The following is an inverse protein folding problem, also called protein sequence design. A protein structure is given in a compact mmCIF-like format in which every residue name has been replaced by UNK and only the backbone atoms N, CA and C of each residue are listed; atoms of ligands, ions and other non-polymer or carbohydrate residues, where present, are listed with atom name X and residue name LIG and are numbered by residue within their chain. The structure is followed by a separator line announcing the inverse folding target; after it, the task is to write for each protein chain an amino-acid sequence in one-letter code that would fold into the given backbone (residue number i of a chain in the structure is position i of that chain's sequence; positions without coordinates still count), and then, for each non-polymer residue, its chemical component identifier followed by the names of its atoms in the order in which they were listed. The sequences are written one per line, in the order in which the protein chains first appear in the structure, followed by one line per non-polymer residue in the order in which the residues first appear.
data_IF_250440991563
#
_entry.id   IF_250440991563
#
_cell.length_a   1.000
_cell.length_b   1.000
_cell.length_c   1.000
_cell.angle_alpha   90.00
_cell.angle_beta   90.00
_cell.angle_gamma   90.00
#
_symmetry.space_group_name_H-M   'P 1'
#
loop_
_entity.id
_entity.type
_entity.pdbx_description
1 polymer ?
#
# COMPACT_ATOMS: atom_id res chain seq x y z
N UNK A 1 -21.78 -29.99 -57.35
CA UNK A 1 -20.85 -29.08 -57.83
C UNK A 1 -21.34 -27.72 -57.56
N UNK A 2 -20.96 -26.90 -56.52
CA UNK A 2 -20.60 -25.35 -56.63
C UNK A 2 -20.13 -24.81 -55.15
N UNK A 3 -19.07 -24.84 -55.34
CA UNK A 3 -17.71 -24.16 -54.18
C UNK A 3 -18.55 -22.31 -53.94
N UNK A 4 -18.66 -22.41 -52.36
CA UNK A 4 -18.30 -21.23 -51.71
C UNK A 4 -17.48 -21.30 -50.28
N UNK A 5 -16.00 -20.41 -50.82
CA UNK A 5 -14.90 -20.45 -49.88
C UNK A 5 -15.22 -19.00 -49.06
N UNK A 6 -14.86 -18.83 -47.67
CA UNK A 6 -14.40 -17.40 -47.14
C UNK A 6 -15.59 -17.27 -46.08
N UNK A 7 -15.09 -17.04 -44.97
CA UNK A 7 -13.53 -16.47 -44.54
C UNK A 7 -14.09 -16.38 -42.91
N UNK A 8 -13.03 -17.34 -42.27
CA UNK A 8 -12.32 -17.54 -40.88
C UNK A 8 -11.58 -16.05 -40.36
N UNK A 9 -12.43 -15.05 -39.92
CA UNK A 9 -12.04 -13.43 -38.94
C UNK A 9 -11.06 -14.18 -38.25
N UNK A 10 -9.65 -14.13 -38.48
CA UNK A 10 -8.70 -14.34 -37.58
C UNK A 10 -9.04 -12.96 -36.74
N UNK A 11 -9.12 -12.68 -35.52
CA UNK A 11 -9.42 -11.87 -34.15
C UNK A 11 -7.47 -11.69 -34.03
N UNK A 12 -7.22 -10.61 -34.22
CA UNK A 12 -5.55 -10.19 -34.62
C UNK A 12 -5.81 -9.56 -32.77
N UNK A 13 -5.10 -10.35 -31.96
CA UNK A 13 -4.81 -9.53 -30.39
C UNK A 13 -4.13 -8.57 -31.14
N UNK A 14 -4.36 -7.71 -31.06
CA UNK A 14 -3.27 -6.52 -31.17
C UNK A 14 -1.85 -6.71 -29.73
N UNK A 15 -1.34 -7.31 -29.85
CA UNK A 15 -0.03 -7.11 -28.64
C UNK A 15 0.24 -5.69 -28.59
N UNK A 16 -0.32 -4.78 -27.13
CA UNK A 16 -0.37 -3.57 -26.59
C UNK A 16 1.07 -3.55 -26.55
N UNK A 17 1.65 -2.86 -27.79
CA UNK A 17 3.29 -2.89 -27.03
C UNK A 17 3.39 -2.25 -25.84
N UNK A 18 4.31 -2.70 -25.13
CA UNK A 18 4.80 -2.41 -23.58
C UNK A 18 5.62 -1.52 -23.62
N UNK A 19 5.00 -0.55 -23.07
CA UNK A 19 5.84 0.95 -22.63
C UNK A 19 7.08 0.84 -21.65
N UNK A 20 8.04 1.03 -22.06
CA UNK A 20 9.26 0.85 -21.85
C UNK A 20 8.84 1.41 -19.99
N UNK A 21 9.08 0.47 -18.85
CA UNK A 21 9.09 1.38 -17.51
C UNK A 21 10.11 2.26 -17.41
N UNK A 22 10.06 3.61 -17.27
CA UNK A 22 11.05 4.64 -16.62
C UNK A 22 12.28 4.05 -15.92
N UNK A 23 13.42 3.16 -15.86
CA UNK A 23 13.89 3.31 -14.91
C UNK A 23 14.84 4.29 -14.42
N UNK A 24 15.23 4.96 -13.51
CA UNK A 24 16.06 6.11 -13.30
C UNK A 24 16.87 5.69 -11.96
N UNK A 25 17.72 6.55 -11.88
CA UNK A 25 19.04 6.26 -10.34
C UNK A 25 18.51 7.50 -9.04
N UNK A 26 17.98 6.20 -7.92
CA UNK A 26 17.46 7.26 -7.40
C UNK A 26 18.38 8.41 -6.39
N UNK A 27 17.70 9.64 -5.87
CA UNK A 27 18.54 10.11 -4.82
C UNK A 27 18.24 9.64 -3.63
N UNK A 28 19.24 8.88 -3.31
CA UNK A 28 18.64 8.60 -1.47
C UNK A 28 18.78 9.53 -0.27
N UNK A 29 17.89 9.76 0.84
CA UNK A 29 17.19 10.77 1.40
C UNK A 29 17.34 10.36 3.06
N UNK A 30 17.72 10.16 3.90
CA UNK A 30 16.64 9.97 5.31
C UNK A 30 15.54 11.12 4.97
N UNK A 31 14.48 10.40 5.02
CA UNK A 31 13.40 11.63 5.80
C UNK A 31 12.54 10.31 6.88
N UNK A 32 12.79 11.38 8.69
CA UNK A 32 12.65 11.10 9.41
C UNK A 32 12.50 9.61 10.31
N UNK A 33 13.69 9.28 9.40
CA UNK A 33 14.42 8.31 10.26
C UNK A 33 14.16 6.90 9.22
N UNK A 34 13.39 7.04 8.02
CA UNK A 34 13.16 6.18 7.01
C UNK A 34 14.51 6.55 5.72
N UNK A 35 14.97 5.67 5.22
CA UNK A 35 15.66 5.23 3.76
C UNK A 35 14.61 5.54 2.54
N UNK A 36 14.56 6.94 1.60
CA UNK A 36 13.97 7.37 0.95
C UNK A 36 14.57 7.73 -0.52
N UNK A 37 14.33 6.42 -1.51
CA UNK A 37 14.62 6.83 -3.08
C UNK A 37 13.65 7.44 -3.75
N UNK A 38 14.63 8.30 -4.14
CA UNK A 38 13.70 9.82 -5.11
C UNK A 38 14.35 9.76 -5.83
N UNK A 39 13.24 9.71 -6.73
CA UNK A 39 12.95 10.15 -8.22
C UNK A 39 13.76 11.67 -9.04
N UNK A 40 15.24 11.85 -9.28
CA UNK A 40 15.84 12.72 -9.16
C UNK A 40 14.76 14.27 -10.33
N UNK A 41 14.03 14.20 -10.85
CA UNK A 41 12.72 14.72 -11.44
C UNK A 41 12.06 16.04 -10.43
N UNK A 42 12.23 14.69 -9.29
CA UNK A 42 11.03 15.56 -7.74
C UNK A 42 12.50 16.78 -7.32
N UNK A 43 13.51 16.60 -7.65
CA UNK A 43 14.51 17.13 -6.78
C UNK A 43 14.91 18.70 -7.80
N UNK A 44 15.25 18.39 -8.93
CA UNK A 44 15.66 19.52 -9.58
C UNK A 44 14.78 19.64 -10.88
N UNK A 45 14.68 20.86 -11.58
CA UNK A 45 14.19 21.03 -12.96
C UNK A 45 12.33 21.67 -12.67
N UNK A 46 11.68 21.15 -13.51
CA UNK A 46 10.18 21.60 -13.85
C UNK A 46 9.40 20.75 -12.93
N UNK A 47 9.31 20.07 -12.32
CA UNK A 47 8.67 19.16 -11.31
C UNK A 47 9.50 19.31 -9.53
N UNK A 48 10.58 20.06 -9.46
CA UNK A 48 11.21 20.36 -8.36
C UNK A 48 10.39 21.11 -7.29
N UNK A 49 9.45 22.01 -7.50
CA UNK A 49 8.52 22.70 -6.58
C UNK A 49 7.42 21.68 -6.32
N UNK A 50 6.66 20.90 -7.21
CA UNK A 50 5.54 19.59 -6.56
C UNK A 50 6.17 18.83 -6.00
N UNK A 51 7.81 18.16 -6.36
CA UNK A 51 8.31 17.37 -5.71
C UNK A 51 8.68 17.94 -4.04
N UNK A 52 9.03 19.67 -3.78
CA UNK A 52 9.40 19.69 -2.60
C UNK A 52 8.11 19.72 -1.65
N UNK A 53 6.81 19.57 -2.42
CA UNK A 53 5.91 19.86 -1.74
C UNK A 53 5.08 18.37 -1.18
N UNK A 54 5.30 17.56 -2.01
CA UNK A 54 5.28 16.13 -1.86
C UNK A 54 5.86 15.21 -1.23
N UNK A 55 7.14 15.41 -0.86
CA UNK A 55 8.70 15.53 0.47
C UNK A 55 8.21 16.08 1.52
N UNK A 56 7.44 17.37 1.44
CA UNK A 56 7.00 17.77 2.73
C UNK A 56 5.62 16.90 3.46
N UNK A 57 5.12 16.64 2.46
CA UNK A 57 4.00 15.95 2.74
C UNK A 57 4.50 14.58 3.19
N UNK A 58 4.90 13.85 2.76
CA UNK A 58 5.75 12.27 2.70
C UNK A 58 6.09 12.17 3.99
N UNK A 59 6.82 12.97 4.50
CA UNK A 59 7.57 13.72 5.82
C UNK A 59 6.58 13.80 7.11
N UNK A 60 5.47 14.36 6.89
CA UNK A 60 4.30 14.77 7.41
C UNK A 60 3.32 13.23 8.22
N UNK A 61 3.50 12.28 7.25
CA UNK A 61 2.97 11.27 7.44
C UNK A 61 4.08 10.57 8.44
N UNK A 62 5.00 10.49 7.89
CA UNK A 62 6.25 9.58 8.73
C UNK A 62 6.48 10.24 10.02
N UNK A 63 6.50 11.24 9.98
CA UNK A 63 6.16 12.17 11.76
C UNK A 63 4.85 11.81 11.94
N UNK A 64 3.48 11.41 11.79
CA UNK A 64 2.32 11.12 12.84
C UNK A 64 2.71 9.53 13.10
N UNK A 65 3.59 8.55 12.13
CA UNK A 65 3.48 7.53 12.27
C UNK A 65 4.83 7.00 13.39
N UNK A 66 5.70 8.01 13.43
CA UNK A 66 7.09 8.32 14.45
C UNK A 66 6.05 8.45 16.08
N UNK A 67 5.00 9.20 16.02
CA UNK A 67 3.90 9.55 16.84
C UNK A 67 3.31 8.47 17.40
N UNK A 68 2.85 7.48 16.74
CA UNK A 68 1.70 6.62 16.77
C UNK A 68 2.42 4.80 17.22
N UNK A 69 3.60 4.88 16.80
CA UNK A 69 4.28 4.04 16.71
C UNK A 69 5.64 3.77 17.35
N UNK A 70 5.91 3.40 18.42
CA UNK A 70 7.49 3.45 19.52
C UNK A 70 8.22 2.17 19.29
N UNK A 71 9.06 2.52 20.00
CA UNK A 71 10.18 1.52 20.70
C UNK A 71 10.73 0.80 19.16
N UNK A 72 11.00 -0.29 19.39
CA UNK A 72 11.89 -1.62 18.49
C UNK A 72 10.79 -1.39 17.43
N UNK A 73 9.40 -1.75 17.48
CA UNK A 73 8.48 -1.91 16.25
C UNK A 73 8.54 -0.54 14.99
N UNK A 74 8.99 0.96 16.02
CA UNK A 74 9.60 1.80 15.26
C UNK A 74 10.58 1.67 14.50
N UNK A 75 11.60 1.41 15.44
CA UNK A 75 13.44 0.74 14.57
C UNK A 75 13.09 -0.05 13.65
N UNK A 76 12.44 -1.31 13.00
CA UNK A 76 11.97 -1.97 12.77
C UNK A 76 11.65 -1.32 11.23
N UNK A 77 10.31 -1.02 11.84
CA UNK A 77 9.26 -0.28 10.63
C UNK A 77 10.08 0.85 9.29
N UNK A 78 10.96 1.43 10.20
CA UNK A 78 12.06 2.26 10.04
C UNK A 78 13.03 1.12 8.69
N UNK A 79 13.38 -0.26 8.75
CA UNK A 79 13.72 -0.22 7.94
C UNK A 79 12.93 -0.49 6.40
N UNK A 80 12.03 -0.68 6.46
CA UNK A 80 11.39 -1.03 4.94
C UNK A 80 11.18 0.38 4.60
N UNK A 81 12.20 0.26 3.42
CA UNK A 81 12.50 1.30 1.94
C UNK A 81 11.37 1.43 1.45
N UNK A 82 11.20 3.45 1.03
CA UNK A 82 10.32 4.19 0.50
C UNK A 82 10.94 4.10 -1.23
N UNK A 83 10.08 4.43 -1.97
CA UNK A 83 10.48 4.29 -3.35
C UNK A 83 9.77 5.48 -3.60
N UNK A 84 10.03 6.69 -4.36
CA UNK A 84 8.57 7.76 -4.52
C UNK A 84 9.06 8.18 -6.19
N UNK A 85 8.25 8.16 -6.75
CA UNK A 85 8.33 8.50 -8.39
C UNK A 85 7.56 9.90 -8.80
N UNK A 86 7.72 10.71 -9.69
CA UNK A 86 7.48 12.16 -9.76
C UNK A 86 5.81 11.30 -10.72
N UNK A 87 6.00 10.05 -11.38
CA UNK A 87 4.57 9.54 -12.30
C UNK A 87 4.98 8.12 -12.67
N UNK A 88 4.77 7.45 -12.08
CA UNK A 88 4.68 6.07 -12.62
C UNK A 88 4.08 5.68 -14.37
N UNK A 89 4.74 5.07 -15.46
CA UNK A 89 3.49 4.84 -16.46
C UNK A 89 2.19 4.38 -16.62
N UNK A 90 2.28 3.48 -15.29
CA UNK A 90 1.06 2.61 -15.47
C UNK A 90 0.63 2.04 -14.18
N UNK A 91 1.58 1.82 -13.37
CA UNK A 91 1.09 1.96 -11.69
C UNK A 91 0.68 2.80 -10.94
N UNK A 92 -0.48 3.48 -10.89
CA UNK A 92 -1.35 4.56 -10.31
C UNK A 92 -1.47 4.18 -8.48
N UNK A 93 -1.81 3.37 -8.01
CA UNK A 93 -1.85 3.20 -6.43
C UNK A 93 -0.68 3.36 -5.75
N UNK A 94 -0.59 3.66 -4.75
CA UNK A 94 0.54 3.41 -3.36
C UNK A 94 0.68 2.17 -3.20
N UNK A 95 2.15 1.16 -3.14
CA UNK A 95 1.76 0.05 -2.86
C UNK A 95 3.00 -0.64 -2.41
N UNK A 96 2.89 -1.81 -1.67
CA UNK A 96 4.40 -2.08 -1.44
C UNK A 96 4.66 -3.64 -2.34
N UNK A 97 6.13 -3.95 -2.18
CA UNK A 97 5.99 -4.69 -3.62
C UNK A 97 6.88 -5.91 -2.78
N UNK A 98 6.39 -7.22 -2.68
CA UNK A 98 6.56 -8.02 -1.76
C UNK A 98 7.65 -8.92 -2.11
N UNK A 99 8.28 -8.74 -3.60
CA UNK A 99 9.52 -9.91 -4.19
C UNK A 99 9.37 -9.26 -5.80
N UNK A 100 10.46 -9.64 -6.24
CA UNK A 100 11.28 -9.02 -7.63
C UNK A 100 10.24 -10.15 -8.87
N UNK A 101 9.79 -11.13 -8.12
CA UNK A 101 9.38 -11.99 -9.73
C UNK A 101 8.20 -11.10 -10.31
N UNK A 102 6.94 -10.72 -10.04
CA UNK A 102 5.98 -9.74 -10.47
C UNK A 102 6.74 -8.45 -11.20
N UNK A 103 7.60 -7.92 -10.18
CA UNK A 103 8.32 -6.39 -11.23
C UNK A 103 8.60 -7.30 -12.12
N UNK A 104 9.71 -7.85 -12.33
CA UNK A 104 10.55 -8.32 -13.66
C UNK A 104 9.44 -8.83 -14.65
N UNK A 105 8.56 -9.62 -13.69
CA UNK A 105 7.71 -10.35 -15.15
C UNK A 105 6.91 -9.02 -16.02
N UNK A 106 6.33 -8.10 -15.36
CA UNK A 106 5.89 -6.83 -15.64
C UNK A 106 7.17 -5.58 -16.20
N UNK A 107 8.23 -6.17 -16.76
CA UNK A 107 9.33 -4.90 -16.84
C UNK A 107 9.67 -3.82 -16.28
N UNK A 108 8.80 -3.93 -14.71
CA UNK A 108 9.18 -2.52 -14.25
C UNK A 108 10.48 -3.27 -13.10
N UNK A 109 11.16 -1.92 -12.37
CA UNK A 109 12.57 -1.89 -11.46
C UNK A 109 12.29 -2.63 -10.58
N UNK A 110 13.36 -4.17 -10.54
CA UNK A 110 13.95 -4.96 -9.21
C UNK A 110 14.02 -4.14 -8.14
N UNK A 111 14.74 -3.67 -8.07
CA UNK A 111 15.05 -2.35 -7.47
C UNK A 111 14.01 -1.86 -6.27
N UNK A 112 12.37 -2.05 -7.03
CA UNK A 112 11.30 -2.09 -6.35
C UNK A 112 10.99 -2.90 -5.10
N UNK A 113 11.72 -3.60 -5.05
CA UNK A 113 11.64 -5.15 -4.03
C UNK A 113 11.62 -4.71 -2.89
N UNK A 114 10.79 -5.19 -1.85
CA UNK A 114 10.83 -4.78 -0.36
C UNK A 114 10.70 -3.40 0.07
N UNK A 115 10.18 -2.56 -0.78
CA UNK A 115 9.46 -1.25 -0.62
C UNK A 115 8.41 -0.80 -0.69
N UNK A 116 7.97 0.18 0.06
CA UNK A 116 6.94 0.66 -0.38
C UNK A 116 7.02 1.55 -1.23
N UNK A 117 5.99 1.41 -2.34
CA UNK A 117 6.61 2.60 -3.76
C UNK A 117 4.68 3.35 -3.96
N UNK A 118 5.41 4.67 -3.58
CA UNK A 118 4.95 6.80 -4.10
C UNK A 118 5.15 6.44 -5.49
N UNK A 119 3.39 6.00 -6.07
CA UNK A 119 3.95 5.56 -7.96
C UNK A 119 3.87 7.02 -8.64
N UNK A 120 2.80 7.96 -7.65
CA UNK A 120 2.84 9.37 -8.35
C UNK A 120 3.12 10.01 -6.99
N UNK A 121 3.94 11.21 -7.32
CA UNK A 121 4.65 11.90 -6.32
C UNK A 121 2.94 13.08 -5.95
N UNK A 122 2.48 13.50 -6.96
CA UNK A 122 1.19 14.06 -7.10
C UNK A 122 -0.06 13.70 -5.80
N UNK A 123 -0.31 12.42 -5.64
CA UNK A 123 -1.14 11.45 -4.67
C UNK A 123 -1.73 11.99 -3.88
N UNK A 124 -0.10 12.46 -3.48
CA UNK A 124 -0.11 12.83 -1.44
C UNK A 124 -0.41 13.97 -1.59
N UNK A 125 -0.89 14.94 -2.25
CA UNK A 125 -1.34 16.52 -2.35
C UNK A 125 -2.62 16.42 -2.82
N UNK A 126 -3.13 14.87 -3.25
CA UNK A 126 -4.82 14.92 -3.73
C UNK A 126 -5.30 15.32 -2.32
N UNK A 127 -6.13 16.14 -2.31
CA UNK A 127 -7.80 16.28 -1.37
C UNK A 127 -8.18 14.96 -1.10
N UNK A 128 -9.11 14.57 -2.20
CA UNK A 128 -9.56 12.97 -2.34
C UNK A 128 -9.18 12.50 -1.70
N UNK A 129 -7.57 11.91 -2.28
CA UNK A 129 -6.89 11.20 -1.38
C UNK A 129 -6.53 10.66 -0.03
N UNK A 130 -6.73 12.16 0.53
CA UNK A 130 -6.07 12.51 2.08
C UNK A 130 -7.39 11.91 2.84
N UNK A 131 -9.02 12.54 1.98
CA UNK A 131 -10.14 12.12 2.84
C UNK A 131 -10.50 10.70 2.83
N UNK A 132 -10.38 10.46 1.63
CA UNK A 132 -10.48 8.27 1.17
C UNK A 132 -9.69 8.09 2.38
N UNK A 133 -8.20 7.95 2.55
CA UNK A 133 -7.35 6.77 2.86
C UNK A 133 -5.83 7.65 3.73
N UNK A 134 -6.69 8.33 4.54
CA UNK A 134 -5.30 9.31 5.67
C UNK A 134 -4.54 8.53 5.99
N UNK A 135 -4.31 7.37 6.08
CA UNK A 135 -3.29 6.16 6.43
C UNK A 135 -3.10 5.42 5.37
N UNK A 136 -2.34 5.50 3.86
CA UNK A 136 -2.14 5.45 2.89
C UNK A 136 -0.53 4.95 3.07
N UNK A 137 0.25 5.12 3.72
CA UNK A 137 1.61 5.44 3.94
C UNK A 137 1.89 4.33 5.09
N UNK A 138 0.71 4.53 6.09
CA UNK A 138 0.94 3.50 7.70
C UNK A 138 0.70 1.80 6.86
N UNK A 139 -0.26 1.90 6.15
CA UNK A 139 -0.77 0.68 5.35
C UNK A 139 0.19 0.15 4.61
N UNK A 140 0.81 0.93 4.11
CA UNK A 140 2.16 0.15 3.15
C UNK A 140 2.83 -0.59 3.50
N UNK A 141 3.53 0.62 4.95
CA UNK A 141 4.66 0.03 5.75
C UNK A 141 3.97 -0.83 6.30
N UNK A 142 2.66 -1.45 7.20
CA UNK A 142 1.88 -2.56 7.70
C UNK A 142 2.33 -3.64 6.89
N UNK A 143 2.22 -3.39 5.26
CA UNK A 143 2.47 -4.79 4.57
C UNK A 143 4.15 -4.93 4.34
N UNK A 144 4.89 -4.04 4.59
CA UNK A 144 6.36 -4.13 4.55
C UNK A 144 6.62 -5.05 6.31
N UNK A 145 6.24 -4.36 6.86
CA UNK A 145 6.60 -4.55 8.53
C UNK A 145 5.83 -6.55 8.37
N UNK A 146 4.76 -6.24 8.39
CA UNK A 146 4.20 -7.90 8.21
C UNK A 146 5.17 -8.96 7.14
N UNK A 147 5.68 -8.55 6.29
CA UNK A 147 6.37 -9.38 5.15
C UNK A 147 8.01 -9.63 5.82
N UNK A 148 8.60 -8.28 6.48
CA UNK A 148 10.63 -8.47 6.50
C UNK A 148 10.30 -8.70 8.30
N UNK A 149 9.47 -7.94 8.79
CA UNK A 149 9.86 -8.45 10.96
C UNK A 149 8.93 -9.85 10.96
N UNK A 150 7.54 -9.87 10.83
CA UNK A 150 6.64 -11.00 10.88
C UNK A 150 7.21 -12.27 10.33
N UNK A 151 6.74 -11.49 8.49
CA UNK A 151 6.99 -12.72 7.91
C UNK A 151 4.70 -12.78 7.51
N UNK A 152 4.63 -13.50 6.28
CA UNK A 152 2.91 -13.63 6.29
C UNK A 152 2.39 -13.86 6.38
N UNK A 153 3.22 -15.58 7.00
CA UNK A 153 2.57 -16.70 7.75
C UNK A 153 2.56 -16.70 8.91
N UNK A 154 2.32 -15.27 9.50
CA UNK A 154 2.27 -15.01 10.84
C UNK A 154 0.85 -15.92 11.72
N UNK A 155 1.10 -16.67 12.55
CA UNK A 155 0.38 -17.05 13.12
C UNK A 155 -1.49 -17.08 13.79
N UNK A 156 -0.83 -15.65 14.58
CA UNK A 156 -2.12 -14.76 14.68
C UNK A 156 -2.88 -14.43 14.48
N UNK A 157 -1.92 -13.33 13.04
CA UNK A 157 -2.81 -12.81 12.09
C UNK A 157 -3.65 -13.70 11.15
N UNK A 158 -3.14 -14.75 10.73
CA UNK A 158 -3.53 -16.27 10.11
C UNK A 158 -4.94 -16.58 10.84
N UNK A 159 -4.65 -17.18 12.09
CA UNK A 159 -6.03 -17.36 13.18
C UNK A 159 -7.12 -16.00 13.02
N UNK A 160 -6.67 -15.15 13.78
CA UNK A 160 -7.44 -14.05 13.28
C UNK A 160 -8.34 -13.79 12.18
N UNK A 161 -7.43 -13.50 11.36
CA UNK A 161 -8.18 -13.27 9.62
C UNK A 161 -9.31 -14.54 9.28
N UNK A 162 -8.93 -15.62 9.90
CA UNK A 162 -9.79 -17.01 9.01
C UNK A 162 -10.64 -17.15 10.15
N UNK A 163 -11.02 -16.65 11.27
CA UNK A 163 -12.08 -16.26 12.72
C UNK A 163 -13.13 -14.98 12.17
N UNK A 164 -12.43 -13.94 11.53
CA UNK A 164 -13.09 -12.99 10.87
C UNK A 164 -13.91 -13.24 9.81
N UNK A 165 -13.31 -14.31 8.86
CA UNK A 165 -13.93 -14.48 7.77
C UNK A 165 -15.49 -15.36 7.95
N UNK A 166 -14.59 -16.26 8.79
CA UNK A 166 -16.00 -17.42 9.09
C UNK A 166 -16.85 -16.89 9.81
N UNK A 167 -16.66 -15.72 10.48
CA UNK A 167 -17.98 -15.06 10.85
C UNK A 167 -18.40 -13.75 10.32
N UNK A 168 -18.14 -13.61 9.24
CA UNK A 168 -18.51 -12.81 8.10
C UNK A 168 -18.47 -11.36 8.80
N UNK A 169 -17.70 -10.90 9.30
CA UNK A 169 -17.17 -10.11 9.79
C UNK A 169 -17.12 -8.87 8.76
N UNK A 170 -16.76 -9.03 7.11
CA UNK A 170 -16.08 -7.90 6.90
C UNK A 170 -16.64 -8.13 5.84
N UNK A 171 -17.60 -9.23 5.40
CA UNK A 171 -18.77 -8.71 4.30
C UNK A 171 -19.59 -8.10 4.02
N UNK A 172 -19.88 -7.29 4.84
CA UNK A 172 -20.84 -5.52 4.76
C UNK A 172 -20.62 -4.78 5.62
N UNK A 173 -19.75 -3.80 5.52
CA UNK A 173 -19.16 -2.90 6.21
C UNK A 173 -19.27 -1.41 5.61
N UNK A 174 -19.25 -0.52 6.62
CA UNK A 174 -19.44 1.56 6.02
C UNK A 174 -17.86 1.47 5.29
N UNK A 175 -18.00 1.87 3.97
CA UNK A 175 -16.97 2.52 3.64
C UNK A 175 -16.71 4.04 3.67
N UNK A 176 -15.92 4.79 3.97
CA UNK A 176 -15.66 6.19 4.01
C UNK A 176 -16.46 7.10 3.72
N UNK A 177 -17.49 6.92 2.75
CA UNK A 177 -18.40 7.80 2.06
C UNK A 177 -19.69 7.27 2.24
N UNK A 178 -19.75 6.10 3.38
CA UNK A 178 -20.98 6.06 3.28
C UNK A 178 -21.68 4.69 3.03
N UNK A 179 -21.12 4.17 2.30
CA UNK A 179 -21.33 3.08 0.84
C UNK A 179 -21.38 1.80 1.95
N UNK A 180 -22.17 0.70 2.13
CA UNK A 180 -21.92 -0.73 2.06
C UNK A 180 -21.33 -1.65 1.56
N UNK A 181 -20.18 -1.96 1.61
CA UNK A 181 -19.40 -3.10 0.95
C UNK A 181 -19.46 -3.94 1.58
N UNK A 182 -18.28 -5.16 0.77
CA UNK A 182 -17.24 -6.01 1.40
C UNK A 182 -16.35 -5.03 1.38
N UNK A 183 -15.78 -5.24 2.62
CA UNK A 183 -14.45 -4.65 3.21
C UNK A 183 -13.23 -4.69 2.23
N UNK A 184 -11.60 -4.08 2.61
CA UNK A 184 -10.65 -4.58 1.74
C UNK A 184 -10.29 -5.53 2.25
N UNK A 185 -9.99 -5.94 4.12
CA UNK A 185 -9.23 -6.59 4.81
C UNK A 185 -10.18 -7.72 5.00
N UNK A 186 -11.07 -8.27 3.79
CA UNK A 186 -11.65 -9.48 3.50
C UNK A 186 -11.01 -10.43 2.32
N UNK A 187 -10.26 -9.40 1.38
CA UNK A 187 -9.41 -10.01 0.20
C UNK A 187 -8.64 -11.05 0.56
N UNK A 188 -7.30 -10.44 2.07
CA UNK A 188 -6.65 -11.77 2.33
C UNK A 188 -6.16 -11.56 3.72
N UNK A 189 -5.51 -12.29 3.98
CA UNK A 189 -4.97 -11.93 5.90
C UNK A 189 -3.71 -10.74 5.84
N UNK A 190 -3.26 -10.15 4.77
CA UNK A 190 -2.42 -9.32 4.46
C UNK A 190 -3.13 -7.89 4.39
N UNK A 191 -4.11 -7.63 3.57
CA UNK A 191 -5.18 -6.48 4.07
C UNK A 191 -5.67 -6.56 5.30
N UNK A 192 -6.26 -7.67 5.54
CA UNK A 192 -6.46 -7.62 6.60
C UNK A 192 -5.71 -7.31 7.77
N UNK A 193 -4.35 -7.39 7.91
CA UNK A 193 -3.54 -6.83 8.85
C UNK A 193 -3.17 -5.35 8.00
N UNK A 194 -3.48 -4.84 7.13
CA UNK A 194 -2.65 -3.95 7.47
C UNK A 194 -4.28 -2.93 7.63
N UNK A 195 -5.13 -3.38 6.79
CA UNK A 195 -6.45 -2.61 7.82
C UNK A 195 -6.46 -2.36 9.21
N UNK A 196 -6.28 -3.42 9.88
CA UNK A 196 -6.30 -3.55 11.23
C UNK A 196 -5.52 -2.56 11.98
N UNK A 197 -4.16 -2.53 11.42
CA UNK A 197 -3.20 -0.83 11.52
C UNK A 197 -3.53 0.01 11.36
N UNK A 198 -4.24 0.17 10.56
CA UNK A 198 -5.01 1.58 9.92
C UNK A 198 -6.23 1.60 10.71
N UNK A 199 -6.91 1.10 11.07
CA UNK A 199 -7.75 1.22 12.18
C UNK A 199 -7.18 1.17 14.15
N UNK A 200 -5.76 0.70 14.32
CA UNK A 200 -5.64 0.40 15.95
C UNK A 200 -5.02 1.32 15.75
N UNK A 201 -3.95 2.46 14.95
CA UNK A 201 -3.12 3.99 15.37
C UNK A 201 -3.88 5.33 14.32
N UNK A 202 -5.22 4.86 13.59
CA UNK A 202 -5.43 5.90 13.30
C UNK A 202 -6.43 5.94 12.35
N UNK A 203 -7.22 6.65 11.43
CA UNK A 203 -8.72 6.31 10.27
C UNK A 203 -8.62 5.54 9.81
N UNK A 204 -9.08 4.49 9.22
CA UNK A 204 -8.77 3.54 8.48
C UNK A 204 -10.10 3.77 6.85
N UNK A 205 -10.58 3.31 5.91
CA UNK A 205 -11.02 4.09 5.41
C UNK A 205 -12.46 3.07 4.83
N UNK A 206 -12.53 1.66 5.69
CA UNK A 206 -13.33 0.75 5.92
C UNK A 206 -13.52 0.79 7.83
N UNK A 207 -15.29 0.22 7.42
CA UNK A 207 -15.43 0.07 9.16
C UNK A 207 -14.57 -1.05 9.64
N UNK A 208 -13.95 -1.33 10.54
CA UNK A 208 -14.46 -0.28 11.68
C UNK A 208 -12.80 0.49 11.38
N UNK A 209 -13.33 2.14 11.86
CA UNK A 209 -12.49 2.98 11.20
C UNK A 209 -11.71 3.49 12.20
N UNK A 210 -11.75 3.10 13.79
CA UNK A 210 -10.70 3.67 14.65
C UNK A 210 -10.26 2.51 15.71
N UNK A 211 -9.95 2.55 16.86
CA UNK A 211 -9.70 1.52 17.56
C UNK A 211 -10.64 0.86 18.58
N UNK A 212 -11.58 2.02 19.04
CA UNK A 212 -12.64 1.89 19.55
C UNK A 212 -13.34 0.77 18.78
N UNK A 213 -13.80 1.11 17.73
CA UNK A 213 -14.76 0.72 16.64
C UNK A 213 -14.06 -0.96 16.55
N UNK A 214 -12.73 -1.17 15.85
CA UNK A 214 -11.78 -2.09 15.85
C UNK A 214 -12.14 -2.89 17.40
N UNK A 215 -12.09 -3.29 18.33
CA UNK A 215 -12.69 -3.59 19.85
C UNK A 215 -13.75 -4.59 20.02
N UNK A 216 -14.20 -3.80 19.43
CA UNK A 216 -15.88 -3.62 19.67
C UNK A 216 -16.31 -4.90 18.34
N UNK A 217 -15.65 -4.76 17.16
CA UNK A 217 -16.62 -5.36 15.54
C UNK A 217 -15.46 -6.34 15.62
N UNK A 218 -14.14 -6.11 15.66
CA UNK A 218 -13.23 -7.68 16.17
C UNK A 218 -11.93 -7.44 16.62
N UNK A 219 -12.73 -7.91 18.21
CA UNK A 219 -11.51 -7.80 19.16
C UNK A 219 -10.85 -9.11 19.59
N UNK A 220 -10.51 -10.04 18.36
CA UNK A 220 -9.46 -10.99 18.45
C UNK A 220 -8.14 -10.34 17.34
N UNK A 221 -8.28 -8.87 16.34
CA UNK A 221 -7.63 -8.42 15.48
C UNK A 221 -7.14 -7.36 16.43
N UNK A 222 -8.18 -6.70 16.98
CA UNK A 222 -7.42 -6.08 18.50
C UNK A 222 -6.55 -6.30 19.45
N UNK A 223 -6.86 -7.51 19.88
CA UNK A 223 -5.66 -8.17 20.42
C UNK A 223 -4.13 -8.60 20.43
N UNK A 224 -4.70 -8.95 18.81
CA UNK A 224 -3.58 -9.36 17.86
C UNK A 224 -2.40 -7.54 17.74
N UNK A 225 -3.07 -6.58 17.15
CA UNK A 225 -2.48 -5.61 17.16
C UNK A 225 -1.81 -5.12 18.17
N UNK A 226 -2.40 -5.11 19.46
CA UNK A 226 -1.82 -4.78 20.94
C UNK A 226 -0.98 -5.48 21.29
N UNK A 227 -0.67 -7.15 20.94
CA UNK A 227 0.47 -8.28 21.10
C UNK A 227 1.47 -7.71 20.22
N UNK A 228 1.41 -7.26 18.83
CA UNK A 228 2.53 -6.69 17.78
C UNK A 228 3.01 -5.32 18.27
N UNK A 229 2.39 -4.08 18.56
CA UNK A 229 2.77 -2.79 18.30
C UNK A 229 2.72 -2.67 19.65
N UNK A 230 1.99 -3.41 21.01
CA UNK A 230 2.46 -3.09 22.13
C UNK A 230 1.47 -1.85 22.96
N UNK A 231 1.15 -1.38 23.75
CA UNK A 231 0.56 -0.21 24.43
C UNK A 231 1.19 0.81 24.51
#
# INVERSE_FOLDING_TARGET
MTSIVGAHETQTIATKEAVKVVKFDPVIKNLEGWTVHIDPKLLVGAHAEQGAKALTMLANHLQRISILVTGKQLEDMRKVEIWIEHSHPELTSMQYHPGVKWLTARGYDARLAKKVHITHAENLLKRDQLLKHPAVILHELAHGYHDQVLGFDEPRVMEAYKSAMEAKLYDKVLLFNGKMVRAYAATDHKEYFAEGVEAYFYRNDFYPFVRAELNIHDPLLHDVMQQIWGR
#
